data_IF_317362517291
#
_entry.id   IF_317362517291
#
_cell.length_a   1.000
_cell.length_b   1.000
_cell.length_c   1.000
_cell.angle_alpha   90.00
_cell.angle_beta   90.00
_cell.angle_gamma   90.00
#
_symmetry.space_group_name_H-M   'P 1'
#
loop_
_entity.id
_entity.type
_entity.pdbx_description
1 polymer ?
#
# COMPACT_ATOMS: atom_id res chain seq x y z
N UNK A 1 -18.30 -6.80 -35.01
CA UNK A 1 -17.21 -7.94 -34.46
C UNK A 1 -16.15 -7.45 -33.81
N UNK A 2 -15.85 -8.89 -33.14
CA UNK A 2 -15.04 -8.23 -31.92
C UNK A 2 -13.40 -8.58 -32.65
N UNK A 3 -12.31 -8.11 -32.32
CA UNK A 3 -11.06 -8.64 -32.65
C UNK A 3 -10.98 -9.82 -31.61
N UNK A 4 -10.00 -11.18 -32.56
CA UNK A 4 -9.60 -12.17 -31.65
C UNK A 4 -8.42 -12.01 -30.48
N UNK A 5 -8.03 -11.64 -29.37
CA UNK A 5 -6.83 -11.54 -28.38
C UNK A 5 -6.58 -12.97 -29.10
N UNK A 6 -4.89 -12.61 -29.56
CA UNK A 6 -3.93 -13.73 -29.71
C UNK A 6 -2.87 -14.35 -28.51
N UNK A 7 -2.92 -15.02 -27.94
CA UNK A 7 -2.00 -15.29 -26.63
C UNK A 7 -0.61 -16.14 -26.79
N UNK A 8 0.52 -15.35 -27.37
CA UNK A 8 1.39 -15.77 -26.78
C UNK A 8 1.98 -16.54 -25.69
N UNK A 9 2.00 -17.54 -25.52
CA UNK A 9 2.76 -18.14 -23.98
C UNK A 9 4.20 -18.56 -23.89
N UNK A 10 4.90 -17.46 -23.28
CA UNK A 10 6.44 -18.15 -23.03
C UNK A 10 6.21 -18.28 -21.20
N UNK A 11 8.09 -19.08 -21.10
CA UNK A 11 8.20 -20.36 -20.15
C UNK A 11 8.37 -19.84 -18.76
N UNK A 12 8.18 -20.86 -17.80
CA UNK A 12 8.34 -20.38 -16.54
C UNK A 12 9.49 -19.80 -15.90
N UNK A 13 9.17 -19.34 -15.32
CA UNK A 13 10.39 -18.83 -13.83
C UNK A 13 10.58 -19.73 -13.07
N UNK A 14 12.05 -20.27 -12.88
CA UNK A 14 12.39 -21.15 -12.11
C UNK A 14 12.02 -20.72 -10.39
N UNK A 15 12.19 -21.59 -9.88
CA UNK A 15 11.60 -22.09 -8.19
C UNK A 15 12.86 -21.68 -7.68
N UNK A 16 13.28 -20.96 -6.49
CA UNK A 16 14.67 -20.90 -5.82
C UNK A 16 14.81 -22.03 -4.82
N UNK A 17 15.55 -22.91 -4.68
CA UNK A 17 15.89 -24.37 -3.64
C UNK A 17 15.46 -24.18 -2.15
N UNK A 18 14.54 -25.11 -1.72
CA UNK A 18 14.28 -25.22 -0.57
C UNK A 18 15.76 -24.87 0.56
N UNK A 19 15.26 -24.02 1.89
CA UNK A 19 15.62 -24.24 2.88
C UNK A 19 16.84 -25.62 3.34
N UNK A 20 17.29 -25.44 4.25
CA UNK A 20 18.24 -26.71 4.43
C UNK A 20 17.61 -27.02 5.92
N UNK A 21 17.55 -28.45 6.13
CA UNK A 21 16.65 -29.24 7.56
C UNK A 21 17.20 -28.55 8.64
N UNK A 22 16.35 -28.11 9.65
CA UNK A 22 17.37 -27.89 11.54
C UNK A 22 18.12 -30.07 11.66
N UNK A 23 19.27 -29.39 12.39
CA UNK A 23 19.67 -30.25 12.74
C UNK A 23 18.97 -30.49 14.47
N UNK A 24 19.42 -31.50 14.73
CA UNK A 24 18.17 -32.42 15.84
C UNK A 24 19.40 -31.70 17.14
N UNK A 25 18.86 -31.07 17.73
CA UNK A 25 19.30 -30.59 19.01
C UNK A 25 19.04 -32.04 20.04
N UNK A 26 19.55 -32.43 20.98
CA UNK A 26 20.29 -33.33 21.20
C UNK A 26 18.95 -32.59 22.80
N UNK A 27 18.04 -33.33 23.66
CA UNK A 27 17.17 -33.07 24.98
C UNK A 27 18.19 -32.96 25.66
N UNK A 28 18.31 -31.95 26.60
CA UNK A 28 18.69 -31.61 27.82
C UNK A 28 18.57 -32.62 28.93
N UNK A 29 19.35 -32.78 29.71
CA UNK A 29 18.39 -34.27 30.74
C UNK A 29 17.92 -33.51 31.54
N UNK A 30 16.88 -34.40 31.94
CA UNK A 30 15.64 -34.34 33.00
C UNK A 30 16.33 -34.49 34.41
N UNK A 31 15.89 -33.21 35.21
CA UNK A 31 16.43 -32.97 36.69
C UNK A 31 15.42 -34.21 37.17
N UNK A 32 15.96 -35.09 38.17
CA UNK A 32 15.66 -35.68 39.00
C UNK A 32 14.36 -35.40 39.95
N UNK A 33 13.45 -36.43 40.14
CA UNK A 33 12.18 -35.60 40.71
C UNK A 33 12.34 -35.97 42.45
N UNK A 34 12.50 -34.69 43.08
CA UNK A 34 12.15 -34.93 44.88
C UNK A 34 10.85 -34.90 44.91
N UNK A 35 10.82 -35.87 45.77
CA UNK A 35 9.12 -36.16 46.65
C UNK A 35 8.84 -34.46 46.98
N UNK A 36 7.33 -34.40 46.27
CA UNK A 36 6.54 -33.67 47.11
C UNK A 36 6.28 -33.77 48.75
N UNK A 37 6.48 -32.11 49.52
CA UNK A 37 5.62 -32.75 50.73
C UNK A 37 4.36 -32.59 50.39
N UNK A 38 3.46 -33.04 51.88
CA UNK A 38 2.51 -33.29 51.73
C UNK A 38 1.54 -32.02 51.64
N UNK A 39 -0.10 -32.28 50.72
CA UNK A 39 -0.85 -30.82 50.97
C UNK A 39 -1.25 -30.56 52.45
N UNK A 40 -0.71 -29.10 52.64
CA UNK A 40 -1.04 -28.58 53.62
C UNK A 40 -2.55 -27.92 53.34
N UNK A 41 -3.49 -27.91 54.07
CA UNK A 41 -4.96 -28.01 53.83
C UNK A 41 -5.12 -26.36 53.09
N UNK A 42 -5.55 -26.18 52.13
CA UNK A 42 -5.62 -24.50 51.33
C UNK A 42 -6.53 -23.94 52.51
N UNK A 43 -6.54 -22.62 53.05
CA UNK A 43 -7.26 -22.01 53.56
C UNK A 43 -8.40 -21.25 52.46
N UNK A 44 -9.67 -22.18 53.22
CA UNK A 44 -10.40 -21.46 52.25
C UNK A 44 -10.98 -19.79 52.21
N UNK A 45 -11.18 -19.76 50.94
CA UNK A 45 -10.98 -18.35 50.46
C UNK A 45 -12.21 -17.15 51.39
N UNK A 46 -12.42 -16.21 52.18
CA UNK A 46 -13.72 -15.17 52.32
C UNK A 46 -14.20 -15.07 51.78
N UNK A 47 -15.83 -15.51 52.08
CA UNK A 47 -16.77 -15.09 51.12
C UNK A 47 -16.37 -13.83 50.40
N UNK A 48 -16.71 -13.57 49.05
CA UNK A 48 -17.03 -12.56 48.18
C UNK A 48 -17.55 -11.52 48.91
N UNK A 49 -17.24 -10.16 49.34
CA UNK A 49 -17.85 -9.13 49.88
C UNK A 49 -19.19 -9.16 48.92
N UNK A 50 -20.34 -8.37 49.37
CA UNK A 50 -21.55 -8.45 48.70
C UNK A 50 -21.11 -7.18 47.80
N UNK A 51 -21.63 -7.21 46.37
CA UNK A 51 -21.03 -6.13 45.10
C UNK A 51 -21.61 -5.07 45.51
N UNK A 52 -20.64 -3.83 46.31
CA UNK A 52 -20.48 -2.84 46.56
C UNK A 52 -21.70 -2.05 44.98
N UNK A 53 -22.95 -1.68 45.75
CA UNK A 53 -23.45 -0.47 44.97
C UNK A 53 -22.95 0.52 44.80
N UNK A 54 -21.73 1.15 42.99
CA UNK A 54 -21.52 2.51 43.25
C UNK A 54 -22.63 3.27 43.35
N UNK A 55 -22.14 4.59 44.23
CA UNK A 55 -23.08 5.29 43.77
C UNK A 55 -22.71 6.05 42.72
N UNK A 56 -24.46 6.72 42.60
CA UNK A 56 -24.22 7.59 41.06
C UNK A 56 -23.18 8.24 40.96
N UNK A 57 -22.67 7.75 39.55
CA UNK A 57 -21.49 8.75 39.04
C UNK A 57 -21.35 10.05 39.93
N UNK A 58 -20.20 10.83 40.45
CA UNK A 58 -19.98 11.89 41.26
C UNK A 58 -19.71 12.39 40.10
N UNK A 59 -20.28 13.66 39.35
CA UNK A 59 -20.18 14.21 38.22
C UNK A 59 -18.69 14.68 38.31
N UNK A 60 -17.92 14.07 37.60
CA UNK A 60 -16.67 14.53 37.36
C UNK A 60 -16.34 15.94 36.99
N UNK A 61 -16.01 16.31 38.27
CA UNK A 61 -15.06 18.33 38.12
C UNK A 61 -15.32 18.75 36.83
N UNK A 62 -15.67 20.00 36.03
CA UNK A 62 -15.70 19.67 34.70
C UNK A 62 -14.07 21.01 35.11
N UNK A 63 -12.46 19.83 34.34
CA UNK A 63 -11.23 20.48 35.33
C UNK A 63 -11.25 22.07 34.51
N UNK A 64 -11.10 22.71 35.04
CA UNK A 64 -10.86 24.37 34.22
C UNK A 64 -10.18 24.18 33.05
N UNK A 65 -11.13 24.74 32.13
CA UNK A 65 -10.10 24.83 30.75
C UNK A 65 -8.69 25.59 31.05
N UNK A 66 -7.69 25.53 30.96
CA UNK A 66 -6.26 25.67 30.86
C UNK A 66 -6.89 26.99 29.65
N UNK A 67 -6.26 28.30 30.34
CA UNK A 67 -6.16 29.08 29.54
C UNK A 67 -5.40 28.59 27.99
N UNK A 68 -5.85 28.82 27.19
CA UNK A 68 -5.57 28.92 25.53
C UNK A 68 -4.87 29.98 25.57
N UNK A 69 -2.94 30.25 25.54
CA UNK A 69 -2.66 30.78 24.99
C UNK A 69 -2.38 30.76 23.43
N UNK A 70 -2.37 31.73 22.60
CA UNK A 70 -2.59 32.27 21.21
C UNK A 70 -1.24 32.29 20.94
N UNK A 71 0.16 31.75 20.85
CA UNK A 71 1.67 31.97 20.35
C UNK A 71 1.34 32.29 19.27
N UNK A 72 1.49 33.21 18.22
CA UNK A 72 2.11 34.21 17.26
C UNK A 72 3.49 34.74 17.11
N UNK A 73 4.22 33.92 16.44
CA UNK A 73 5.38 33.52 16.23
C UNK A 73 5.56 34.35 14.67
N UNK A 74 6.03 35.19 14.27
CA UNK A 74 6.09 36.21 12.99
C UNK A 74 6.92 35.09 12.46
N UNK A 75 7.07 34.17 11.66
CA UNK A 75 8.04 33.51 10.60
C UNK A 75 7.85 33.81 9.20
N UNK A 76 9.20 34.26 8.46
CA UNK A 76 9.25 34.30 7.43
C UNK A 76 9.42 33.32 6.65
N UNK A 77 8.14 33.06 5.75
CA UNK A 77 8.10 31.59 5.02
C UNK A 77 8.98 32.09 3.54
N UNK A 78 9.54 32.16 3.09
CA UNK A 78 10.43 32.08 1.77
C UNK A 78 10.11 31.01 0.84
N UNK A 79 9.82 31.42 -0.30
CA UNK A 79 9.53 30.55 -1.25
C UNK A 79 10.90 29.89 -1.83
N UNK A 80 10.49 28.57 -1.86
CA UNK A 80 12.00 27.68 -2.61
C UNK A 80 12.27 28.62 -4.04
N UNK A 81 13.40 28.26 -3.88
CA UNK A 81 13.84 28.65 -5.33
C UNK A 81 13.60 27.85 -6.51
N UNK A 82 13.20 27.96 -7.66
CA UNK A 82 12.58 26.82 -8.57
C UNK A 82 11.17 26.46 -8.67
N UNK A 83 10.92 25.39 -9.65
CA UNK A 83 9.40 25.23 -9.50
C UNK A 83 9.42 23.24 -9.51
N UNK A 84 8.24 22.84 -9.06
CA UNK A 84 7.84 21.38 -9.80
C UNK A 84 7.95 21.78 -11.36
N UNK A 85 8.58 20.05 -11.47
CA UNK A 85 8.71 20.05 -13.01
C UNK A 85 6.98 19.41 -13.96
N UNK A 86 6.86 19.41 -15.16
CA UNK A 86 5.88 18.99 -15.56
C UNK A 86 5.04 17.40 -15.65
N UNK A 87 5.86 16.66 -15.22
CA UNK A 87 5.81 15.31 -15.48
C UNK A 87 4.38 14.76 -14.65
N UNK A 88 3.97 14.03 -15.39
CA UNK A 88 2.41 13.56 -14.67
C UNK A 88 2.86 12.43 -13.64
N UNK A 89 1.94 12.22 -12.38
CA UNK A 89 2.54 11.48 -11.88
C UNK A 89 1.10 10.39 -11.54
N UNK A 90 0.94 9.51 -11.60
CA UNK A 90 -0.17 8.58 -11.48
C UNK A 90 -0.17 8.14 -10.13
N UNK A 91 -1.02 8.40 -9.45
CA UNK A 91 -1.17 8.73 -7.77
C UNK A 91 -2.14 8.11 -6.98
N UNK A 92 -1.68 6.37 -6.57
CA UNK A 92 -2.53 5.86 -6.08
C UNK A 92 -2.48 5.54 -4.68
N UNK A 93 -3.30 6.51 -3.80
CA UNK A 93 -3.59 5.92 -2.01
C UNK A 93 -4.50 6.49 -1.40
N UNK A 94 -5.49 6.38 -2.34
CA UNK A 94 -7.14 5.67 -1.65
C UNK A 94 -7.66 4.26 -2.36
N UNK A 95 -8.25 3.73 -1.40
CA UNK A 95 -8.01 4.04 -0.17
C UNK A 95 -6.81 3.29 0.36
N UNK A 96 -6.43 3.53 1.51
CA UNK A 96 -4.95 3.24 2.16
C UNK A 96 -4.93 2.09 2.84
N UNK A 97 -5.88 1.90 2.94
CA UNK A 97 -7.01 0.49 3.85
C UNK A 97 -7.61 -0.32 2.81
N UNK A 98 -7.17 -0.90 2.12
CA UNK A 98 -7.60 -2.28 1.13
C UNK A 98 -8.51 -2.86 1.90
N UNK A 99 -10.20 -2.86 1.94
CA UNK A 99 -10.96 -3.92 2.17
C UNK A 99 -12.03 -4.38 1.42
N UNK A 100 -11.88 -4.22 0.07
CA UNK A 100 -12.39 -5.18 -0.71
C UNK A 100 -11.65 -4.81 -2.23
N UNK A 101 -11.67 -6.29 -3.14
CA UNK A 101 -11.24 -6.43 -4.25
C UNK A 101 -11.67 -4.83 -5.21
N UNK A 102 -11.22 -4.45 -5.93
CA UNK A 102 -11.64 -3.13 -6.69
C UNK A 102 -10.49 -2.76 -7.72
N UNK A 103 -10.55 -1.47 -7.98
CA UNK A 103 -10.41 -0.61 -9.13
C UNK A 103 -9.39 0.44 -7.97
N UNK A 104 -8.25 0.80 -7.51
CA UNK A 104 -7.55 1.61 -6.73
C UNK A 104 -7.28 2.74 -7.52
N UNK A 105 -7.02 2.88 -8.31
CA UNK A 105 -7.03 4.12 -9.67
C UNK A 105 -7.48 3.34 -11.39
N UNK A 106 -7.49 4.09 -11.88
CA UNK A 106 -7.82 3.32 -13.47
C UNK A 106 -7.71 4.81 -14.31
N UNK A 107 -6.66 4.96 -15.35
CA UNK A 107 -7.05 5.81 -16.57
C UNK A 107 -7.60 5.20 -17.43
N UNK A 108 -8.32 3.67 -17.65
CA UNK A 108 -8.80 3.36 -18.36
C UNK A 108 -9.71 4.20 -19.47
N UNK A 109 -10.03 3.83 -20.49
CA UNK A 109 -11.46 4.55 -21.21
C UNK A 109 -12.82 3.80 -20.59
N UNK A 110 -13.62 4.90 -20.51
CA UNK A 110 -14.84 5.12 -19.93
C UNK A 110 -15.61 3.61 -20.77
N UNK A 111 -15.03 3.50 -21.86
CA UNK A 111 -16.18 2.63 -23.00
C UNK A 111 -16.03 1.25 -22.54
N UNK A 112 -17.13 0.67 -22.88
CA UNK A 112 -17.14 -0.94 -22.51
C UNK A 112 -16.15 -1.31 -20.88
N UNK A 113 -16.35 -0.44 -19.88
CA UNK A 113 -16.51 -0.60 -18.38
C UNK A 113 -17.90 -0.73 -18.18
N UNK A 114 -18.09 -1.69 -17.20
CA UNK A 114 -19.21 -1.96 -16.23
C UNK A 114 -19.10 -0.91 -15.61
N UNK A 115 -18.65 0.03 -14.92
CA UNK A 115 -18.25 1.08 -13.89
C UNK A 115 -17.75 2.32 -14.62
N UNK A 116 -18.07 2.90 -15.21
CA UNK A 116 -17.33 4.16 -16.32
C UNK A 116 -16.66 5.13 -15.00
N UNK A 117 -17.61 5.35 -14.38
CA UNK A 117 -16.97 6.40 -13.14
C UNK A 117 -15.98 5.94 -11.68
N UNK A 118 -15.43 4.52 -12.18
CA UNK A 118 -14.18 3.66 -11.73
C UNK A 118 -12.70 4.27 -12.38
N UNK A 119 -12.98 4.84 -14.23
CA UNK A 119 -11.82 5.38 -14.93
C UNK A 119 -11.55 7.05 -15.07
N UNK A 120 -10.76 6.89 -15.37
CA UNK A 120 -10.47 8.78 -15.65
C UNK A 120 -10.64 8.57 -17.11
N UNK A 121 -10.51 8.03 -17.90
CA UNK A 121 -10.05 7.94 -19.56
C UNK A 121 -8.96 9.31 -20.03
N UNK A 122 -7.94 8.63 -19.64
CA UNK A 122 -7.10 9.99 -19.29
C UNK A 122 -5.45 9.21 -19.63
N UNK A 123 -4.66 9.41 -21.00
CA UNK A 123 -3.97 8.72 -21.57
C UNK A 123 -2.32 9.36 -20.78
N UNK A 124 -1.37 8.46 -20.76
CA UNK A 124 -0.48 8.85 -20.07
C UNK A 124 1.03 8.46 -21.50
N UNK A 125 1.72 9.34 -22.03
CA UNK A 125 2.69 9.62 -22.77
C UNK A 125 3.96 10.72 -22.38
N UNK A 126 5.33 9.78 -22.87
CA UNK A 126 6.26 9.93 -22.36
C UNK A 126 7.12 9.73 -21.19
N UNK A 127 7.31 10.56 -20.34
CA UNK A 127 7.69 10.31 -18.82
C UNK A 127 6.65 10.88 -18.08
N UNK A 128 6.51 9.63 -17.33
CA UNK A 128 5.68 9.93 -16.20
C UNK A 128 6.07 8.79 -14.91
N UNK A 129 5.53 9.46 -13.63
CA UNK A 129 5.59 8.03 -12.37
C UNK A 129 4.18 7.69 -12.14
N UNK A 130 4.57 6.61 -11.40
CA UNK A 130 3.64 5.79 -11.23
C UNK A 130 4.21 5.70 -9.33
N UNK A 131 3.21 6.12 -8.77
CA UNK A 131 3.44 6.10 -6.87
C UNK A 131 1.94 5.31 -6.97
N UNK A 132 2.34 4.71 -6.16
CA UNK A 132 1.30 3.76 -4.97
C UNK A 132 1.47 3.37 -3.75
N UNK A 133 0.64 3.79 -3.03
CA UNK A 133 0.67 2.73 -1.45
C UNK A 133 -0.59 2.44 -1.27
N UNK A 134 -0.48 1.00 -0.50
CA UNK A 134 -1.90 0.38 0.10
C UNK A 134 -1.31 -0.64 0.96
N UNK A 135 -2.56 -0.63 2.22
CA UNK A 135 -2.46 -1.21 3.71
C UNK A 135 -2.89 -2.55 3.02
N UNK A 136 -3.02 -3.79 3.87
CA UNK A 136 -3.52 -4.96 3.88
C UNK A 136 -3.66 -4.63 5.60
N UNK A 137 -4.87 -5.51 6.47
CA UNK A 137 -4.96 -6.06 7.59
C UNK A 137 -5.93 -7.12 7.87
N UNK A 138 -5.36 -7.72 8.66
CA UNK A 138 -6.35 -9.01 9.45
C UNK A 138 -6.28 -8.65 11.10
N UNK A 139 -8.06 -8.58 11.88
CA UNK A 139 -8.25 -8.76 12.89
C UNK A 139 -8.23 -9.78 13.44
N UNK A 140 -8.55 -10.96 12.95
CA UNK A 140 -9.15 -12.22 13.02
C UNK A 140 -8.70 -12.70 12.31
N UNK A 141 -8.57 -14.36 12.76
CA UNK A 141 -8.39 -15.54 11.52
C UNK A 141 -8.63 -15.70 10.51
N UNK A 142 -10.04 -15.67 10.45
CA UNK A 142 -10.72 -15.56 9.31
C UNK A 142 -10.65 -14.32 8.24
N UNK A 143 -9.77 -13.30 8.72
CA UNK A 143 -9.23 -12.52 7.61
C UNK A 143 -7.93 -12.21 7.48
N UNK A 144 -7.56 -13.39 8.07
CA UNK A 144 -5.93 -13.74 7.10
C UNK A 144 -6.08 -13.65 5.75
N UNK A 145 -5.54 -13.23 5.18
CA UNK A 145 -5.92 -13.40 3.43
C UNK A 145 -4.81 -12.37 2.95
N UNK A 146 -3.87 -12.56 1.79
CA UNK A 146 -3.32 -11.60 0.67
C UNK A 146 -4.01 -10.95 -0.29
N UNK A 147 -3.85 -9.79 0.23
CA UNK A 147 -4.17 -8.79 -1.24
C UNK A 147 -3.02 -9.06 -2.35
N UNK A 148 -3.22 -8.84 -3.65
CA UNK A 148 -2.44 -8.89 -4.12
C UNK A 148 -2.58 -7.61 -5.08
N UNK A 149 -1.90 -6.77 -5.34
CA UNK A 149 -2.09 -5.64 -6.05
C UNK A 149 -1.11 -5.78 -7.77
N UNK A 150 -1.70 -5.23 -8.67
CA UNK A 150 -1.48 -5.27 -10.07
C UNK A 150 -1.57 -4.27 -10.46
N UNK A 151 -0.82 -3.96 -11.22
CA UNK A 151 -0.23 -2.75 -12.39
C UNK A 151 -0.63 -3.07 -13.93
N UNK A 152 -1.43 -2.47 -14.41
CA UNK A 152 -1.74 -2.97 -15.99
C UNK A 152 -1.53 -1.52 -16.74
N UNK A 153 -1.02 -1.91 -17.88
CA UNK A 153 -0.46 -0.99 -18.69
C UNK A 153 -1.34 -1.27 -19.80
N UNK A 154 -2.31 -0.50 -20.79
CA UNK A 154 -2.86 -0.77 -21.90
C UNK A 154 -2.14 0.05 -23.30
N UNK A 155 -2.37 -0.13 -24.07
CA UNK A 155 -1.69 0.10 -25.82
C UNK A 155 -3.07 0.75 -26.45
N UNK A 156 -3.75 1.95 -26.55
CA UNK A 156 -5.04 2.01 -27.06
C UNK A 156 -4.52 2.52 -28.70
N UNK A 157 -3.30 1.92 -28.87
CA UNK A 157 -2.93 2.61 -30.52
C UNK A 157 -2.80 1.33 -31.30
N UNK A 158 -2.58 1.72 -32.38
CA UNK A 158 -2.80 0.52 -33.98
C UNK A 158 -1.54 0.01 -34.38
N UNK A 159 -0.47 1.22 -33.41
CA UNK A 159 1.21 0.87 -33.42
C UNK A 159 1.80 0.21 -32.12
N UNK A 160 2.41 -0.60 -32.37
CA UNK A 160 3.77 -1.25 -31.09
C UNK A 160 3.96 0.05 -30.14
N UNK A 161 3.88 0.07 -28.94
CA UNK A 161 4.81 1.22 -27.58
C UNK A 161 5.79 0.51 -27.05
N UNK A 162 6.82 1.33 -27.19
CA UNK A 162 7.76 0.43 -26.25
C UNK A 162 7.65 1.12 -24.86
N UNK A 163 7.53 0.96 -23.80
CA UNK A 163 7.37 1.10 -22.45
C UNK A 163 8.96 0.87 -21.76
N UNK A 164 9.68 1.42 -20.97
CA UNK A 164 10.46 1.45 -20.50
C UNK A 164 10.73 1.94 -18.91
N UNK A 165 11.05 0.68 -18.23
CA UNK A 165 11.28 1.26 -16.22
C UNK A 165 12.42 1.86 -16.66
N UNK A 166 12.76 3.09 -16.18
CA UNK A 166 14.10 3.99 -15.86
C UNK A 166 14.73 3.39 -14.41
N UNK A 167 13.71 4.13 -13.51
CA UNK A 167 13.97 3.51 -12.11
C UNK A 167 12.64 2.96 -11.38
N UNK A 168 13.25 1.99 -10.42
CA UNK A 168 11.56 1.57 -9.79
C UNK A 168 12.08 0.27 -8.56
N UNK A 169 11.10 0.91 -7.19
CA UNK A 169 11.12 0.03 -6.36
C UNK A 169 9.90 -0.36 -5.40
N UNK A 170 9.82 -1.27 -5.04
CA UNK A 170 8.47 -1.99 -4.37
C UNK A 170 8.71 -2.46 -2.98
N UNK A 171 8.62 -1.84 -2.01
CA UNK A 171 8.53 -2.23 -0.71
C UNK A 171 7.60 -2.99 0.13
N UNK A 172 7.74 -3.98 0.82
CA UNK A 172 6.52 -4.27 2.21
C UNK A 172 6.91 -3.48 3.38
N UNK A 173 6.21 -2.94 4.51
CA UNK A 173 6.77 -2.71 5.59
C UNK A 173 7.10 -3.97 6.03
N UNK A 174 6.55 -5.47 6.39
CA UNK A 174 7.16 -6.25 6.65
C UNK A 174 7.41 -7.45 5.27
N UNK A 175 8.69 -8.12 5.05
CA UNK A 175 9.69 -8.00 6.07
C UNK A 175 10.82 -6.22 5.15
N UNK A 176 10.61 -5.29 4.25
CA UNK A 176 11.47 -4.68 3.98
C UNK A 176 11.99 -3.95 4.75
N UNK A 177 11.10 -2.85 5.04
CA UNK A 177 11.31 -2.03 5.46
C UNK A 177 10.06 -1.35 7.12
N UNK A 178 10.63 -2.15 8.19
CA UNK A 178 9.85 -1.83 8.91
C UNK A 178 9.68 -0.32 9.23
N UNK A 179 8.51 0.20 10.10
CA UNK A 179 8.71 2.14 10.61
C UNK A 179 9.63 1.70 12.32
N UNK A 180 10.51 2.79 12.15
CA UNK A 180 11.22 2.85 12.91
C UNK A 180 11.32 4.52 13.18
N UNK A 181 11.56 4.52 14.75
CA UNK A 181 12.45 5.74 15.23
C UNK A 181 13.25 6.36 14.87
N UNK A 182 13.37 7.80 13.97
CA UNK A 182 14.73 8.02 13.47
C UNK A 182 14.77 9.57 14.24
N UNK A 183 15.90 9.86 14.18
CA UNK A 183 16.36 11.35 14.83
C UNK A 183 15.68 12.54 13.78
N UNK A 184 15.55 13.61 13.99
CA UNK A 184 14.87 14.78 13.11
C UNK A 184 15.79 15.17 11.58
N UNK A 185 17.08 14.39 11.86
CA UNK A 185 17.48 14.92 10.29
C UNK A 185 18.94 13.98 11.04
N UNK A 186 18.82 13.03 9.79
CA UNK A 186 19.93 11.47 9.60
C UNK A 186 20.21 12.04 8.22
N UNK A 187 22.05 11.91 8.36
CA UNK A 187 22.72 11.60 7.21
C UNK A 187 22.72 10.41 6.86
N UNK A 188 22.12 10.14 5.29
CA UNK A 188 21.68 9.01 4.31
C UNK A 188 22.75 8.72 3.48
N UNK A 189 24.07 8.82 2.99
CA UNK A 189 24.36 8.85 1.81
C UNK A 189 24.45 7.50 1.55
N UNK A 190 24.62 6.19 1.97
CA UNK A 190 24.50 5.06 1.65
C UNK A 190 22.86 4.48 1.49
N UNK A 191 21.81 5.00 1.42
CA UNK A 191 20.84 5.10 1.37
C UNK A 191 20.27 4.00 1.70
N UNK A 192 20.95 3.33 3.26
CA UNK A 192 20.55 2.26 4.29
C UNK A 192 19.76 2.65 5.46
N UNK A 193 19.22 4.04 5.40
CA UNK A 193 18.49 4.38 6.78
C UNK A 193 16.73 5.12 6.27
N UNK A 194 16.30 4.57 6.49
CA UNK A 194 14.48 4.52 6.08
C UNK A 194 13.53 4.20 7.34
N UNK A 195 12.47 4.79 7.13
CA UNK A 195 11.42 4.25 8.28
C UNK A 195 10.24 4.06 7.41
N UNK A 196 10.00 2.68 7.48
CA UNK A 196 8.75 2.60 6.38
C UNK A 196 9.08 2.20 5.10
N UNK A 197 8.11 1.81 3.92
CA UNK A 197 8.44 0.91 2.79
C UNK A 197 8.35 2.46 1.97
N UNK A 198 7.79 3.10 2.11
CA UNK A 198 7.76 4.98 1.12
C UNK A 198 8.74 5.16 0.98
N UNK A 199 9.79 5.78 2.21
CA UNK A 199 10.94 6.46 2.62
C UNK A 199 12.15 5.73 2.24
N UNK A 200 11.91 3.82 1.80
CA UNK A 200 12.78 2.88 1.44
C UNK A 200 12.76 3.07 -0.43
N UNK A 201 11.51 2.88 -0.91
CA UNK A 201 11.40 3.38 -1.97
C UNK A 201 11.62 4.73 -2.79
N UNK A 202 11.35 5.46 -2.21
CA UNK A 202 11.66 6.61 -2.66
C UNK A 202 13.32 7.23 -2.77
N UNK A 203 14.04 6.69 -1.38
CA UNK A 203 15.45 6.75 -1.24
C UNK A 203 15.98 5.87 -2.51
N UNK A 204 15.71 4.51 -2.81
CA UNK A 204 15.60 3.82 -3.95
C UNK A 204 15.80 4.68 -5.03
N UNK A 205 14.94 5.16 -5.53
CA UNK A 205 14.42 5.65 -6.96
C UNK A 205 15.31 7.01 -7.19
N UNK A 206 15.12 8.02 -6.03
CA UNK A 206 16.19 9.33 -6.06
C UNK A 206 17.46 8.70 -6.35
N UNK A 207 17.97 7.76 -5.74
CA UNK A 207 19.59 7.28 -6.11
C UNK A 207 19.75 6.55 -7.65
N UNK A 208 18.35 6.53 -8.32
CA UNK A 208 18.83 6.11 -9.83
C UNK A 208 18.65 4.46 -9.43
N UNK A 209 18.27 3.88 -8.44
CA UNK A 209 18.12 2.52 -8.52
C UNK A 209 16.82 1.92 -8.60
N UNK A 210 17.14 0.76 -10.15
CA UNK A 210 16.13 -0.20 -10.49
C UNK A 210 16.00 -1.54 -9.39
N UNK A 211 15.11 -2.05 -9.15
CA UNK A 211 15.13 -3.51 -8.52
C UNK A 211 15.07 -4.40 -9.66
N UNK A 212 15.59 -5.65 -9.34
CA UNK A 212 15.97 -6.22 -10.50
C UNK A 212 14.58 -7.55 -11.13
N UNK A 213 13.30 -7.02 -10.40
CA UNK A 213 12.13 -7.83 -10.84
C UNK A 213 11.21 -6.72 -11.63
N UNK A 214 11.79 -5.56 -12.25
CA UNK A 214 11.27 -4.05 -13.37
C UNK A 214 11.91 -4.60 -14.75
N UNK A 215 11.26 -4.94 -15.39
CA UNK A 215 11.72 -5.29 -17.28
C UNK A 215 12.12 -3.76 -17.48
N UNK A 216 13.61 -4.21 -17.83
CA UNK A 216 14.09 -2.86 -18.74
C UNK A 216 13.22 -2.12 -19.85
N UNK A 217 12.71 -3.06 -20.40
CA UNK A 217 12.35 -2.05 -21.79
C UNK A 217 10.84 -3.51 -22.30
N UNK A 218 9.90 -3.05 -22.44
CA UNK A 218 8.99 -3.88 -23.04
C UNK A 218 7.79 -2.88 -23.54
N UNK A 219 7.72 -4.06 -25.11
CA UNK A 219 6.92 -3.64 -25.95
C UNK A 219 5.14 -4.17 -25.68
N UNK A 220 4.37 -3.35 -26.44
CA UNK A 220 3.63 -3.38 -25.93
C UNK A 220 2.21 -3.19 -27.19
N UNK A 221 2.03 -4.30 -27.46
CA UNK A 221 1.23 -4.81 -28.97
C UNK A 221 0.29 -3.78 -29.39
N UNK A 222 -0.11 -3.30 -30.34
CA UNK A 222 -1.66 -3.04 -30.75
C UNK A 222 -2.57 -3.63 -29.68
N UNK A 223 -3.55 -2.81 -28.81
CA UNK A 223 -4.86 -3.52 -28.19
C UNK A 223 -4.51 -4.15 -27.05
N UNK A 224 -3.14 -4.14 -26.95
CA UNK A 224 -2.47 -5.30 -26.15
C UNK A 224 -2.44 -4.10 -24.21
N UNK A 225 -2.85 -5.50 -22.89
CA UNK A 225 -2.93 -5.24 -21.94
C UNK A 225 -1.36 -5.96 -21.33
N UNK A 226 -0.69 -4.94 -20.90
CA UNK A 226 0.82 -5.75 -20.12
C UNK A 226 0.77 -5.41 -18.74
N UNK A 227 0.71 -6.64 -17.95
CA UNK A 227 0.74 -6.79 -16.93
C UNK A 227 2.36 -6.18 -15.81
N UNK A 228 2.38 -5.03 -15.78
CA UNK A 228 4.09 -4.19 -15.09
C UNK A 228 4.48 -5.01 -13.73
N UNK A 229 2.88 -5.03 -12.95
CA UNK A 229 3.37 -5.36 -11.59
C UNK A 229 1.89 -6.70 -10.87
N UNK A 230 2.44 -7.54 -10.20
CA UNK A 230 1.82 -8.24 -9.42
C UNK A 230 1.92 -8.98 -8.47
N UNK A 231 2.12 -8.18 -7.31
CA UNK A 231 2.70 -8.47 -6.33
C UNK A 231 2.00 -8.56 -4.86
N UNK A 232 1.85 -9.75 -3.84
CA UNK A 232 0.90 -9.65 -2.61
C UNK A 232 1.88 -8.43 -1.76
N UNK A 233 0.50 -8.51 -0.77
CA UNK A 233 0.26 -7.52 0.03
C UNK A 233 0.28 -8.53 1.29
N UNK A 234 0.83 -9.09 2.08
CA UNK A 234 0.14 -10.39 3.01
C UNK A 234 -0.15 -9.76 4.05
N UNK A 235 -1.02 -9.18 4.37
CA UNK A 235 -1.63 -9.06 5.64
C UNK A 235 -0.39 -9.60 7.11
N UNK A 236 0.11 -10.71 7.11
CA UNK A 236 0.94 -11.43 8.36
C UNK A 236 0.49 -12.65 8.61
N UNK A 237 0.71 -13.29 9.70
CA UNK A 237 0.12 -14.79 10.46
C UNK A 237 0.01 -14.56 11.52
N UNK A 238 0.19 -13.18 12.23
CA UNK A 238 0.18 -13.42 14.14
C UNK A 238 -0.55 -11.85 14.18
N UNK A 239 -1.87 -12.57 14.87
CA UNK A 239 -2.62 -11.17 14.70
C UNK A 239 -2.86 -10.16 15.92
N UNK A 240 -3.43 -9.11 15.90
CA UNK A 240 -3.86 -8.35 14.79
C UNK A 240 -2.64 -7.92 13.78
N UNK A 241 -2.77 -7.85 12.33
CA UNK A 241 -1.55 -8.23 11.87
C UNK A 241 -1.79 -7.26 10.54
N UNK A 242 -0.87 -6.37 10.41
CA UNK A 242 -1.21 -5.03 9.00
C UNK A 242 0.28 -5.46 8.42
N UNK A 243 0.48 -5.30 6.85
CA UNK A 243 1.54 -4.66 6.13
C UNK A 243 0.50 -4.39 5.20
N UNK A 244 1.96 -2.67 4.61
CA UNK A 244 1.96 -2.38 3.79
C UNK A 244 2.76 -2.06 2.26
N UNK A 245 2.20 -2.19 1.37
CA UNK A 245 3.33 -2.26 0.14
C UNK A 245 3.37 -0.16 -0.16
N UNK A 246 4.35 -0.06 -0.96
CA UNK A 246 4.75 0.85 -1.31
C UNK A 246 5.44 1.10 -2.74
N UNK A 247 4.84 1.76 -3.64
CA UNK A 247 6.05 1.41 -5.01
C UNK A 247 5.69 2.52 -5.43
N UNK A 248 7.04 2.97 -6.13
CA UNK A 248 7.42 4.09 -6.66
C UNK A 248 8.30 3.43 -7.90
N UNK A 249 7.85 4.04 -9.52
CA UNK A 249 8.22 3.60 -10.61
C UNK A 249 8.31 5.12 -11.62
N UNK A 250 9.72 4.83 -12.17
CA UNK A 250 9.87 6.22 -13.20
C UNK A 250 9.45 5.38 -14.64
N UNK A 251 8.35 5.40 -15.61
CA UNK A 251 7.87 5.25 -16.62
C UNK A 251 7.86 6.55 -17.96
N UNK A 252 8.68 5.59 -19.14
CA UNK A 252 8.29 6.70 -20.23
C UNK A 252 8.26 5.40 -21.31
N UNK A 253 7.40 6.15 -22.09
CA UNK A 253 6.64 5.84 -23.49
C UNK A 253 7.27 5.92 -24.60
N UNK A 254 7.05 5.47 -25.52
CA UNK A 254 7.16 6.61 -27.02
C UNK A 254 5.91 6.62 -27.91
N UNK A 255 4.52 6.22 -26.97
CA UNK A 255 3.40 6.79 -27.58
C UNK A 255 2.38 6.67 -26.02
N UNK A 256 1.03 7.04 -26.30
CA UNK A 256 -0.03 7.28 -25.34
C UNK A 256 -0.74 5.70 -24.73
N UNK A 257 -0.32 5.56 -23.40
CA UNK A 257 -0.75 4.68 -22.91
C UNK A 257 -1.90 4.90 -21.35
N UNK A 258 -2.88 3.29 -21.22
CA UNK A 258 -3.15 3.50 -19.96
C UNK A 258 -3.38 2.69 -18.76
N UNK A 259 -3.22 3.23 -17.44
CA UNK A 259 -2.31 2.59 -16.80
C UNK A 259 -3.48 2.53 -15.73
N UNK A 260 -3.51 0.99 -15.01
CA UNK A 260 -4.79 0.87 -13.82
C UNK A 260 -3.58 -0.04 -12.75
N UNK A 261 -3.86 0.35 -11.35
CA UNK A 261 -3.61 -0.11 -10.03
C UNK A 261 -4.99 -1.00 -9.32
N UNK A 262 -4.55 -2.04 -9.60
CA UNK A 262 -6.22 -2.87 -8.96
C UNK A 262 -6.13 -3.28 -7.75
N UNK A 263 -6.52 -3.97 -7.04
CA UNK A 263 -6.34 -4.53 -5.47
C UNK A 263 -7.31 -6.35 -5.73
N UNK A 264 -6.90 -7.34 -5.81
CA UNK A 264 -7.81 -8.37 -4.99
C UNK A 264 -7.42 -9.44 -4.18
N UNK A 265 -8.58 -10.05 -3.54
CA UNK A 265 -8.12 -11.15 -2.69
C UNK A 265 -6.71 -11.62 -3.37
N UNK A 266 -5.98 -12.73 -3.02
CA UNK A 266 -5.21 -13.88 -3.57
C UNK A 266 -6.54 -14.95 -3.94
N UNK A 267 -6.82 -15.45 -4.91
CA UNK A 267 -7.69 -16.83 -5.40
C UNK A 267 -7.05 -18.03 -4.71
N UNK A 268 -8.02 -18.96 -4.33
CA UNK A 268 -7.71 -19.84 -3.71
C UNK A 268 -7.36 -20.74 -5.23
N UNK A 269 -6.67 -21.74 -4.61
CA UNK A 269 -6.34 -23.24 -5.81
C UNK A 269 -7.63 -24.22 -5.08
N UNK A 270 -7.75 -25.19 -5.47
CA UNK A 270 -8.90 -26.38 -5.40
C UNK A 270 -8.74 -27.19 -4.04
N UNK A 271 -7.48 -27.10 -3.62
CA UNK A 271 -7.18 -27.51 -2.35
C UNK A 271 -7.28 -26.37 -1.44
N UNK A 272 -7.63 -24.90 -1.45
CA UNK A 272 -7.79 -23.99 -0.64
C UNK A 272 -6.86 -23.34 -0.24
N UNK A 273 -5.59 -23.40 -0.84
CA UNK A 273 -4.42 -23.04 -0.77
C UNK A 273 -4.33 -20.91 -1.50
N UNK A 274 -4.10 -20.30 -1.52
CA UNK A 274 -3.52 -19.03 -1.95
C UNK A 274 -2.72 -19.45 -2.94
N UNK A 275 -2.92 -18.78 -4.16
CA UNK A 275 -2.38 -18.32 -5.15
C UNK A 275 -2.64 -17.14 -5.98
N UNK A 276 -1.06 -16.81 -6.59
CA UNK A 276 -1.04 -15.72 -7.48
C UNK A 276 -2.49 -15.53 -8.43
N UNK A 277 -2.98 -14.54 -8.28
CA UNK A 277 -4.04 -14.06 -9.58
C UNK A 277 -3.79 -14.06 -11.02
N UNK A 278 -4.13 -14.08 -11.78
CA UNK A 278 -3.88 -14.42 -13.85
C UNK A 278 -4.11 -13.25 -13.96
N UNK A 279 -3.33 -13.08 -15.27
CA UNK A 279 -3.86 -11.80 -16.08
C UNK A 279 -5.26 -11.54 -16.27
N UNK A 280 -6.15 -12.57 -16.91
CA UNK A 280 -7.96 -12.90 -16.90
C UNK A 280 -8.55 -12.41 -16.19
N UNK A 281 -7.93 -12.87 -14.41
CA UNK A 281 -8.45 -12.22 -13.60
C UNK A 281 -8.91 -11.16 -13.07
N UNK A 282 -7.48 -10.19 -13.35
CA UNK A 282 -6.98 -8.94 -13.88
C UNK A 282 -7.74 -8.07 -14.29
N UNK A 283 -7.84 -8.64 -16.19
CA UNK A 283 -8.92 -7.65 -17.20
C UNK A 283 -9.99 -7.94 -16.55
N UNK A 284 -10.93 -8.98 -15.67
CA UNK A 284 -12.00 -9.22 -15.26
C UNK A 284 -12.64 -8.23 -14.60
N UNK A 285 -11.42 -8.03 -13.64
CA UNK A 285 -11.53 -7.10 -12.23
C UNK A 285 -11.82 -5.95 -12.76
N UNK A 286 -10.48 -5.52 -13.51
CA UNK A 286 -11.03 -4.44 -14.55
C UNK A 286 -11.99 -3.73 -15.44
N UNK A 287 -12.50 -4.81 -16.20
CA UNK A 287 -13.74 -4.54 -16.63
C UNK A 287 -14.91 -3.96 -16.11
N UNK A 288 -15.26 -5.11 -15.12
CA UNK A 288 -16.31 -5.93 -14.30
C UNK A 288 -16.64 -4.94 -13.18
N UNK A 289 -15.03 -4.76 -12.41
CA UNK A 289 -14.93 -4.20 -10.98
C UNK A 289 -14.92 -2.26 -10.91
N UNK A 290 -15.92 -2.32 -9.67
CA UNK A 290 -15.72 -1.20 -8.43
C UNK A 290 -14.49 -0.61 -8.56
N UNK A 291 -14.56 0.36 -7.66
CA UNK A 291 -13.32 1.41 -7.14
C UNK A 291 -13.07 0.53 -5.94
N UNK A 292 -11.92 -0.12 -5.19
CA UNK A 292 -11.78 -0.60 -4.37
C UNK A 292 -11.96 0.53 -2.73
N UNK A 293 -12.59 -0.33 -1.85
CA UNK A 293 -13.19 0.77 -0.42
C UNK A 293 -12.48 0.09 0.58
N UNK A 294 -13.05 0.77 1.63
CA UNK A 294 -13.67 1.96 1.51
C UNK A 294 -12.85 3.12 1.36
N UNK A 295 -13.44 3.83 0.30
CA UNK A 295 -12.77 5.16 -0.24
C UNK A 295 -12.64 5.93 1.42
N UNK A 296 -11.38 7.07 1.08
CA UNK A 296 -11.11 7.95 1.99
C UNK A 296 -12.72 9.10 2.15
N UNK A 297 -12.33 9.92 3.80
CA UNK A 297 -13.16 10.99 3.62
C UNK A 297 -13.28 11.80 2.63
N UNK A 298 -14.14 12.78 2.41
CA UNK A 298 -14.03 14.38 1.71
C UNK A 298 -12.73 15.05 2.53
N UNK A 299 -11.99 15.58 1.77
CA UNK A 299 -10.73 16.09 2.49
C UNK A 299 -11.36 17.64 2.69
N UNK A 300 -11.21 18.27 4.15
CA UNK A 300 -11.81 19.68 4.50
C UNK A 300 -11.60 20.55 3.09
N UNK A 301 -11.88 21.59 2.93
CA UNK A 301 -11.73 22.61 1.98
C UNK A 301 -11.46 23.53 2.85
N UNK A 302 -9.83 24.31 1.66
CA UNK A 302 -9.12 24.81 2.40
C UNK A 302 -9.67 26.53 2.21
N UNK A 303 -10.24 26.84 1.54
CA UNK A 303 -11.41 27.95 1.13
C UNK A 303 -12.45 28.16 2.09
N UNK A 304 -12.37 28.03 2.92
CA UNK A 304 -13.52 28.42 4.60
C UNK A 304 -13.35 29.66 4.95
N UNK A 305 -13.32 30.79 3.87
CA UNK A 305 -13.27 31.74 4.80
C UNK A 305 -14.42 32.25 5.87
N UNK A 306 -15.05 31.30 6.53
CA UNK A 306 -15.97 31.21 7.36
C UNK A 306 -14.38 31.40 9.05
N UNK A 307 -14.41 32.21 9.44
CA UNK A 307 -13.82 32.08 10.85
C UNK A 307 -14.15 31.03 11.99
N UNK A 308 -14.71 29.41 11.41
CA UNK A 308 -14.70 28.85 12.47
C UNK A 308 -13.58 27.47 11.43
N UNK A 309 -13.08 27.49 12.03
CA UNK A 309 -12.49 25.73 11.99
C UNK A 309 -13.09 25.48 12.17
N UNK A 310 -13.12 24.12 11.60
CA UNK A 310 -13.92 22.99 11.63
C UNK A 310 -13.73 22.21 12.96
N UNK A 311 -14.16 21.67 13.71
CA UNK A 311 -13.50 20.71 14.85
C UNK A 311 -12.78 19.64 14.65
N UNK A 312 -12.74 19.30 13.38
CA UNK A 312 -11.53 18.20 12.70
C UNK A 312 -11.55 18.99 11.35
N UNK A 313 -10.07 18.68 11.42
CA UNK A 313 -9.53 19.00 9.69
C UNK A 313 -9.16 18.07 9.16
N UNK A 314 -9.49 17.45 7.93
CA UNK A 314 -8.88 16.28 7.32
C UNK A 314 -8.56 16.45 5.80
N UNK A 315 -7.13 15.47 5.95
CA UNK A 315 -6.52 15.80 5.15
C UNK A 315 -6.81 15.14 3.97
N UNK A 316 -6.51 15.36 3.15
CA UNK A 316 -7.32 14.25 1.45
C UNK A 316 -5.85 13.27 1.26
N UNK A 317 -6.46 12.20 0.76
CA UNK A 317 -5.61 11.03 0.26
C UNK A 317 -5.35 11.01 -1.15
N UNK A 318 -3.94 11.23 -1.82
CA UNK A 318 -4.24 12.00 -3.14
C UNK A 318 -4.54 9.73 -3.89
N UNK A 319 -6.22 9.99 -4.91
CA UNK A 319 -5.93 8.85 -5.98
C UNK A 319 -6.52 9.83 -6.98
N UNK A 320 -5.40 9.76 -8.36
CA UNK A 320 -5.68 10.53 -9.35
C UNK A 320 -4.01 11.24 -10.64
N UNK A 321 -4.15 11.65 -11.33
CA UNK A 321 -2.86 12.36 -11.91
C UNK A 321 -2.66 13.66 -11.66
N UNK A 322 -1.60 13.47 -10.90
CA UNK A 322 -1.19 15.04 -9.98
C UNK A 322 0.04 15.63 -11.84
N UNK A 323 0.36 16.93 -11.75
CA UNK A 323 1.34 17.65 -12.49
C UNK A 323 2.54 17.77 -11.17
N UNK A 324 3.81 17.42 -11.74
CA UNK A 324 5.59 17.52 -11.07
C UNK A 324 5.58 16.59 -9.62
N UNK A 325 6.62 15.31 -10.69
CA UNK A 325 7.26 14.36 -10.07
C UNK A 325 8.74 14.91 -9.36
N UNK A 326 8.99 15.92 -9.87
CA UNK A 326 10.51 16.64 -9.09
C UNK A 326 10.57 18.25 -9.05
N UNK A 327 10.65 18.65 -8.25
CA UNK A 327 11.24 19.80 -7.73
C UNK A 327 12.62 20.28 -8.36
N UNK A 328 12.53 21.23 -9.35
CA UNK A 328 14.06 21.71 -9.76
C UNK A 328 14.48 22.93 -9.72
N UNK A 329 15.48 22.77 -9.06
CA UNK A 329 16.28 24.80 -8.56
C UNK A 329 17.02 24.94 -9.68
N UNK A 330 16.95 26.40 -10.12
CA UNK A 330 17.74 26.97 -10.76
C UNK A 330 18.98 27.65 -10.32
#
# INVERSE_FOLDING_TARGET
>A
MLPLVSLLIFSQIPIPPSEPTPIPIDPAPQPTAQPSPEPTPSPTPPPLPPPERLSPLETIPKLPSLPQFEYLQPTEVRPLSGQLDRVPVFNSNSPELVKTEGILLSTFPKQGMQHPQAHLDYPLEGRFDIFAHHISRARTQAEIRSFFQGILVYNPTDQPITLRVLEGASYLTRPDAIFIDLPEIVDNRLGTIFSGPGSRAVGDVLRGRKQGNWPDVTVIQPGEVQQLMNLPIPAGTVLPTSNGRSTLLRVETDGPVHVANLAMLSPKNPDGTERVPTLQEWLSLLVKGTLSGPRDLRPTPIDNKTTNFPARFIYGRVAGISQGSQWTTT
#
